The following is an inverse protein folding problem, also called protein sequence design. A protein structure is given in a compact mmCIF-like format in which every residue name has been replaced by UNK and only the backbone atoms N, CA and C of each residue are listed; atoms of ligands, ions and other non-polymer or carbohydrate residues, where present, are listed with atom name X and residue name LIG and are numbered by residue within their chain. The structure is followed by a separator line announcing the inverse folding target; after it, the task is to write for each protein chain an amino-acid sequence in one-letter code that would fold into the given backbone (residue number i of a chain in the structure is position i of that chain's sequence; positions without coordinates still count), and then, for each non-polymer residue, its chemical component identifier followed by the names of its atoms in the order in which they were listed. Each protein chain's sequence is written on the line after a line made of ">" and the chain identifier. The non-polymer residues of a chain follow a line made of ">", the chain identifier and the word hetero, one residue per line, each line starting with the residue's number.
data_IF_621140348584
#
_entry.id   IF_621140348584
#
_cell.length_a   1.000
_cell.length_b   1.000
_cell.length_c   1.000
_cell.angle_alpha   90.00
_cell.angle_beta   90.00
_cell.angle_gamma   90.00
#
_symmetry.space_group_name_H-M   'P 1'
#
loop_
_entity.id
_entity.type
_entity.pdbx_description
1 polymer ?
#
# COMPACT_ATOMS: atom_id res chain seq x y z
N UNK A 1 -7.60 -21.40 0.90
CA UNK A 1 -7.77 -20.07 1.84
C UNK A 1 -7.16 -19.20 1.15
N UNK A 2 -8.00 -18.09 0.71
CA UNK A 2 -7.22 -16.71 0.20
C UNK A 2 -6.96 -15.57 1.07
N UNK A 3 -4.95 -15.18 0.93
CA UNK A 3 -5.27 -14.56 2.16
C UNK A 3 -5.33 -13.54 2.75
N UNK A 4 -5.96 -12.64 1.31
CA UNK A 4 -6.52 -11.31 2.25
C UNK A 4 -7.94 -11.29 1.72
N UNK A 5 -9.11 -11.80 2.63
CA UNK A 5 -10.31 -11.45 2.35
C UNK A 5 -10.62 -10.44 2.97
N UNK A 6 -11.80 -9.43 2.00
CA UNK A 6 -12.83 -8.37 2.36
C UNK A 6 -11.69 -7.20 2.94
N UNK A 7 -10.88 -6.80 1.76
CA UNK A 7 -10.01 -5.45 0.95
C UNK A 7 -10.65 -4.73 0.91
N UNK A 8 -10.34 -3.94 1.41
CA UNK A 8 -10.65 -2.11 0.82
C UNK A 8 -9.91 -1.94 -0.41
N UNK A 9 -8.63 -2.38 -0.68
CA UNK A 9 -8.23 -2.09 -1.92
C UNK A 9 -7.55 -3.54 -2.43
N UNK A 10 -7.17 -3.48 -3.80
CA UNK A 10 -6.58 -4.68 -4.55
C UNK A 10 -5.08 -4.89 -3.75
N UNK A 11 -5.19 -6.19 -3.95
CA UNK A 11 -3.63 -6.88 -3.64
C UNK A 11 -2.84 -6.19 -3.29
N UNK A 12 -2.66 -6.04 -4.91
CA UNK A 12 -1.48 -5.20 -5.72
C UNK A 12 -1.21 -3.92 -4.89
N UNK A 13 -1.78 -3.28 -4.46
CA UNK A 13 -1.67 -2.30 -4.07
C UNK A 13 -0.85 -2.61 -2.64
N UNK A 14 -1.33 -3.14 -2.03
CA UNK A 14 -1.68 -4.03 -0.57
C UNK A 14 0.06 -4.05 -0.47
N UNK A 15 0.36 -4.99 -1.45
CA UNK A 15 1.66 -5.45 -1.64
C UNK A 15 2.49 -4.62 -1.96
N UNK A 16 2.33 -4.02 -2.72
CA UNK A 16 3.62 -2.53 -3.36
C UNK A 16 3.53 -1.80 -2.09
N UNK A 17 2.34 -1.31 -0.89
CA UNK A 17 2.59 -0.61 -0.25
C UNK A 17 3.73 -1.20 1.14
N UNK A 18 3.52 -2.60 1.30
CA UNK A 18 4.29 -3.12 2.26
C UNK A 18 5.83 -3.35 1.83
N UNK A 19 6.11 -3.51 0.19
CA UNK A 19 7.67 -4.07 0.03
C UNK A 19 8.21 -2.29 -0.10
N UNK A 20 7.17 -1.23 -0.48
CA UNK A 20 8.20 0.01 -0.04
C UNK A 20 8.15 0.42 1.70
N UNK A 21 7.43 0.18 2.00
CA UNK A 21 7.61 0.34 3.76
C UNK A 21 8.77 -0.72 4.35
N UNK A 22 8.54 -1.99 3.92
CA UNK A 22 9.87 -2.56 4.47
C UNK A 22 11.65 -2.39 4.05
N UNK A 23 10.84 -2.27 2.23
CA UNK A 23 13.04 -2.37 1.71
C UNK A 23 13.12 -1.06 1.74
N UNK A 24 12.57 0.41 2.20
CA UNK A 24 13.19 1.63 2.12
C UNK A 24 12.86 2.08 2.93
N UNK A 25 12.18 1.92 4.23
CA UNK A 25 11.99 2.32 5.61
C UNK A 25 11.30 3.41 5.36
N UNK A 26 10.25 3.71 4.58
CA UNK A 26 9.73 5.14 4.17
C UNK A 26 8.47 5.16 4.95
N UNK A 27 8.74 6.59 5.43
CA UNK A 27 7.51 6.75 6.56
C UNK A 27 6.27 6.44 6.00
N UNK A 28 4.92 6.34 6.63
CA UNK A 28 3.46 5.91 6.51
C UNK A 28 2.76 7.65 6.02
N UNK A 29 3.36 8.38 6.35
CA UNK A 29 2.78 9.45 5.82
C UNK A 29 3.56 9.59 4.04
N UNK A 30 4.93 9.25 4.01
CA UNK A 30 5.20 9.90 2.26
C UNK A 30 4.55 8.59 1.56
N UNK A 31 4.54 7.41 2.44
CA UNK A 31 3.82 6.40 1.57
C UNK A 31 2.33 6.73 0.73
N UNK A 32 1.58 7.13 2.00
CA UNK A 32 0.67 7.92 1.72
C UNK A 32 0.18 8.93 0.62
N UNK A 33 1.22 9.84 1.05
CA UNK A 33 1.40 11.11 -0.35
C UNK A 33 1.56 9.85 -1.71
N UNK A 34 2.45 8.90 -1.45
CA UNK A 34 2.87 8.48 -3.03
C UNK A 34 1.56 7.90 -3.67
N UNK A 35 0.88 7.33 -2.39
CA UNK A 35 -0.01 6.44 -3.05
C UNK A 35 -1.42 8.03 -3.37
N UNK A 36 -1.86 8.86 -2.93
CA UNK A 36 -2.73 9.67 -3.37
C UNK A 36 -1.75 10.58 -4.72
N UNK A 37 -0.41 10.16 -4.72
CA UNK A 37 -0.37 10.67 -6.29
C UNK A 37 -0.58 9.61 -7.50
N UNK A 38 -0.31 8.51 -7.08
CA UNK A 38 -1.31 7.45 -7.76
C UNK A 38 -2.30 7.13 -7.86
N UNK A 39 -3.24 8.31 -7.76
CA UNK A 39 -4.82 8.22 -7.12
C UNK A 39 -5.62 7.57 -6.22
N UNK A 40 -4.78 6.80 -5.43
CA UNK A 40 -5.23 6.14 -4.39
C UNK A 40 -5.46 6.78 -3.19
N UNK A 41 -6.72 6.81 -2.93
CA UNK A 41 -7.43 7.49 -1.67
C UNK A 41 -7.38 7.02 -0.49
N UNK A 42 -6.21 6.71 0.81
CA UNK A 42 -5.95 5.81 1.28
C UNK A 42 -6.45 6.35 2.95
#
# INVERSE_FOLDING_TARGET
>A
MSLFKRRRFPIEIILLCVRWYCNYGISYRDLAEMMSERGVDV
#
